data_IF_356944499173
#
_entry.id   IF_356944499173
#
_cell.length_a   1.000
_cell.length_b   1.000
_cell.length_c   1.000
_cell.angle_alpha   90.00
_cell.angle_beta   90.00
_cell.angle_gamma   90.00
#
_symmetry.space_group_name_H-M   'P 1'
#
loop_
_entity.id
_entity.type
_entity.pdbx_description
1 polymer ?
#
# COMPACT_ATOMS: atom_id res chain seq x y z
N UNK A 1 22.35 9.68 -3.84
CA UNK A 1 21.57 8.97 -5.18
C UNK A 1 20.14 9.91 -5.15
N UNK A 2 20.80 10.99 -5.87
CA UNK A 2 19.92 12.09 -6.25
C UNK A 2 18.43 12.06 -7.09
N UNK A 3 17.63 12.07 -6.94
CA UNK A 3 16.24 11.21 -8.38
C UNK A 3 15.83 9.76 -8.47
N UNK A 4 14.94 9.76 -9.49
CA UNK A 4 14.67 8.92 -9.70
C UNK A 4 15.64 7.20 -10.35
N UNK A 5 16.18 6.15 -9.91
CA UNK A 5 16.94 5.34 -10.29
C UNK A 5 16.08 3.89 -11.04
N UNK A 6 16.59 3.55 -11.88
CA UNK A 6 16.23 2.37 -12.60
C UNK A 6 17.39 0.73 -12.08
N UNK A 7 17.02 0.06 -11.65
CA UNK A 7 17.27 -1.80 -12.23
C UNK A 7 17.06 -2.13 -13.51
N UNK A 8 18.39 -2.26 -14.60
CA UNK A 8 18.00 -2.63 -15.23
C UNK A 8 18.35 -3.82 -15.96
N UNK A 9 17.72 -4.81 -16.65
CA UNK A 9 18.30 -6.44 -16.62
C UNK A 9 19.20 -6.22 -17.98
N UNK A 10 19.83 -7.40 -18.52
CA UNK A 10 21.26 -7.44 -19.22
C UNK A 10 20.57 -7.29 -20.57
N UNK A 11 19.46 -7.18 -21.05
CA UNK A 11 18.83 -6.57 -22.37
C UNK A 11 18.78 -4.84 -22.19
N UNK A 12 19.09 -4.55 -21.44
CA UNK A 12 19.30 -2.53 -20.86
C UNK A 12 17.52 -2.69 -21.10
N UNK A 13 16.74 -3.10 -20.27
CA UNK A 13 15.25 -2.96 -19.77
C UNK A 13 15.07 -2.73 -18.40
N UNK A 14 14.09 -1.58 -18.28
CA UNK A 14 13.87 -1.43 -16.75
C UNK A 14 13.06 -2.56 -16.53
N UNK A 15 13.63 -3.05 -14.99
CA UNK A 15 12.44 -3.76 -14.25
C UNK A 15 12.52 -3.31 -12.92
N UNK A 16 12.82 -2.70 -11.92
CA UNK A 16 12.28 -1.87 -11.22
C UNK A 16 12.79 -0.34 -11.21
N UNK A 17 12.19 0.23 -10.27
CA UNK A 17 12.83 1.31 -9.70
C UNK A 17 13.21 1.73 -8.21
N UNK A 18 14.44 2.91 -7.90
CA UNK A 18 14.74 2.58 -6.71
C UNK A 18 14.53 4.21 -6.70
N UNK A 19 13.70 4.54 -5.76
CA UNK A 19 13.18 6.14 -5.50
C UNK A 19 13.51 6.74 -4.10
N UNK A 20 14.19 7.42 -3.92
CA UNK A 20 14.71 8.76 -2.45
C UNK A 20 13.48 8.91 -1.90
N UNK A 21 13.29 7.92 -0.72
CA UNK A 21 12.13 8.11 0.56
C UNK A 21 12.27 9.34 0.93
N UNK A 22 13.20 10.07 1.02
CA UNK A 22 13.25 11.25 1.94
C UNK A 22 12.68 12.54 0.74
N UNK A 23 13.05 12.10 -0.59
CA UNK A 23 12.24 12.93 -1.03
C UNK A 23 10.70 12.83 -2.07
N UNK A 24 10.31 11.92 -1.51
CA UNK A 24 9.23 11.24 -2.32
C UNK A 24 8.52 10.05 -1.40
N UNK A 25 8.63 10.37 -0.12
CA UNK A 25 8.12 9.06 0.61
C UNK A 25 6.67 9.40 0.71
N UNK A 26 6.06 10.22 0.72
CA UNK A 26 4.19 10.59 0.97
C UNK A 26 3.66 10.25 -0.21
N UNK A 27 4.41 10.56 -1.29
CA UNK A 27 3.57 10.09 -2.93
C UNK A 27 3.89 9.01 -3.18
N UNK A 28 5.01 8.60 -2.75
CA UNK A 28 5.20 6.87 -2.69
C UNK A 28 4.13 5.98 -1.93
N UNK A 29 3.88 6.13 -0.83
CA UNK A 29 3.00 5.40 -0.17
C UNK A 29 1.53 5.76 -0.54
N UNK A 30 1.06 6.47 -1.15
CA UNK A 30 -0.12 6.46 -1.64
C UNK A 30 -0.41 5.97 -2.35
N UNK A 31 0.62 5.94 -3.60
CA UNK A 31 0.62 4.88 -4.79
C UNK A 31 0.54 3.37 -4.36
N UNK A 32 1.43 2.46 -3.69
CA UNK A 32 1.67 1.75 -2.96
C UNK A 32 0.25 1.05 -2.28
N UNK A 33 -0.21 1.98 -1.87
CA UNK A 33 -1.44 1.33 -1.02
C UNK A 33 -2.60 1.64 -1.84
N UNK A 34 -2.70 1.89 -3.12
CA UNK A 34 -3.38 1.67 -4.09
C UNK A 34 -3.21 0.49 -5.00
N UNK A 35 -1.95 0.21 -5.18
CA UNK A 35 -1.73 -1.07 -5.72
C UNK A 35 -1.90 -2.05 -4.74
N UNK A 36 -1.76 -2.02 -3.64
CA UNK A 36 -2.26 -3.01 -2.64
C UNK A 36 -3.37 -3.19 -2.61
N UNK A 37 -4.49 -2.41 -2.35
CA UNK A 37 -6.11 -2.11 -2.76
C UNK A 37 -6.45 -3.02 -3.81
N UNK A 38 -5.88 -2.76 -5.06
CA UNK A 38 -6.12 -3.49 -6.28
C UNK A 38 -5.70 -5.08 -5.70
N UNK A 39 -4.52 -5.41 -5.55
CA UNK A 39 -4.26 -6.63 -5.37
C UNK A 39 -4.83 -7.65 -5.06
N UNK A 40 -5.30 -6.77 -3.88
CA UNK A 40 -6.29 -7.41 -2.87
C UNK A 40 -8.10 -7.40 -3.33
N UNK A 41 -8.31 -6.76 -4.15
CA UNK A 41 -9.75 -6.73 -4.68
C UNK A 41 -10.57 -7.84 -5.15
N UNK A 42 -10.17 -8.86 -5.15
CA UNK A 42 -10.67 -10.66 -5.65
C UNK A 42 -10.30 -10.94 -4.01
N UNK A 43 -10.47 -10.66 -2.94
CA UNK A 43 -9.99 -11.22 -1.33
C UNK A 43 -11.13 -11.21 -1.06
N UNK A 44 -11.82 -12.04 -0.02
CA UNK A 44 -12.80 -11.95 0.65
C UNK A 44 -13.40 -11.06 1.35
N UNK A 45 -14.75 -10.52 0.70
CA UNK A 45 -15.09 -9.42 1.43
C UNK A 45 -15.92 -9.53 2.89
N UNK A 46 -16.10 -8.63 4.02
CA UNK A 46 -16.99 -8.36 4.98
C UNK A 46 -17.98 -7.22 4.70
N UNK A 47 -18.88 -7.19 5.35
CA UNK A 47 -20.02 -5.72 5.24
C UNK A 47 -19.56 -5.19 6.14
N UNK A 48 -19.09 -3.36 5.87
CA UNK A 48 -18.65 -2.54 6.62
C UNK A 48 -19.30 -2.22 7.89
N UNK A 49 -20.83 -2.38 7.66
CA UNK A 49 -21.46 -2.03 8.91
C UNK A 49 -21.29 -3.43 10.17
N UNK A 50 -20.58 -4.61 9.57
CA UNK A 50 -20.47 -5.61 10.55
C UNK A 50 -19.57 -5.70 11.01
N UNK A 51 -18.42 -5.02 10.32
CA UNK A 51 -16.92 -4.87 11.27
C UNK A 51 -16.99 -3.70 11.41
N UNK A 52 -17.78 -2.35 11.92
CA UNK A 52 -17.79 -0.97 12.57
C UNK A 52 -18.90 -1.67 13.70
N UNK A 53 -19.51 -2.33 13.83
CA UNK A 53 -20.48 -2.89 14.95
C UNK A 53 -19.66 -3.42 15.94
N UNK A 54 -18.82 -4.27 15.43
CA UNK A 54 -18.24 -5.61 15.87
C UNK A 54 -17.14 -4.73 16.86
N UNK A 55 -16.34 -3.86 15.64
CA UNK A 55 -15.16 -3.10 16.26
C UNK A 55 -15.92 -1.61 17.55
N UNK A 56 -16.95 -1.12 17.27
CA UNK A 56 -17.19 0.09 17.98
C UNK A 56 -18.12 -0.89 19.59
N UNK A 57 -18.70 -1.60 19.65
CA UNK A 57 -19.23 -2.93 20.56
C UNK A 57 -18.27 -3.25 21.64
N UNK A 58 -17.41 -4.03 20.62
CA UNK A 58 -16.38 -4.45 21.40
C UNK A 58 -15.18 -3.69 22.49
N UNK A 59 -14.78 -2.16 22.02
CA UNK A 59 -14.54 -1.11 23.11
C UNK A 59 -15.12 -1.19 23.93
N UNK A 60 -16.31 -1.22 24.11
CA UNK A 60 -17.68 -1.15 25.62
C UNK A 60 -17.13 -2.11 26.38
N UNK A 61 -16.07 -2.89 26.19
CA UNK A 61 -15.82 -4.14 27.59
C UNK A 61 -14.42 -4.12 27.97
N UNK A 62 -13.83 -3.41 27.55
CA UNK A 62 -12.51 -3.29 27.74
C UNK A 62 -11.87 -1.91 28.88
N UNK A 63 -12.85 -1.07 29.01
CA UNK A 63 -12.92 0.39 29.96
C UNK A 63 -13.51 0.07 31.07
#
# INVERSE_FOLDING_TARGET
>A
MEGINYLVNDAGERTAVVIDWKAYGEELEDFLDGLEAESRRNEPKEDFQTVADRLLTGKATDE
#
